data_IF_553034968119
#
_entry.id   IF_553034968119
#
_cell.length_a   1.000
_cell.length_b   1.000
_cell.length_c   1.000
_cell.angle_alpha   90.00
_cell.angle_beta   90.00
_cell.angle_gamma   90.00
#
_symmetry.space_group_name_H-M   'P 1'
#
loop_
_entity.id
_entity.type
_entity.pdbx_description
1 polymer ?
#
# COMPACT_ATOMS: atom_id res chain seq x y z
N UNK A 1 -28.45 -39.61 -1.60
CA UNK A 1 -28.42 -38.08 -2.39
C UNK A 1 -29.27 -37.21 -2.03
N UNK A 2 -28.79 -35.82 -1.90
CA UNK A 2 -29.65 -34.73 -1.82
C UNK A 2 -30.75 -34.69 -2.56
N UNK A 3 -31.90 -33.91 -1.85
CA UNK A 3 -33.18 -33.98 -2.68
C UNK A 3 -32.99 -32.98 -3.42
N UNK A 4 -33.74 -33.06 -5.07
CA UNK A 4 -34.10 -31.62 -5.90
C UNK A 4 -34.38 -30.49 -5.41
N UNK A 5 -35.36 -30.59 -4.37
CA UNK A 5 -36.14 -29.66 -3.63
C UNK A 5 -35.38 -28.63 -2.68
N UNK A 6 -34.61 -29.94 -1.76
CA UNK A 6 -33.04 -28.91 -1.27
C UNK A 6 -32.13 -28.38 -1.82
N UNK A 7 -31.73 -29.00 -2.83
CA UNK A 7 -31.03 -28.32 -3.71
C UNK A 7 -31.74 -26.70 -4.17
N UNK A 8 -33.02 -26.77 -4.51
CA UNK A 8 -33.29 -25.41 -4.78
C UNK A 8 -33.52 -24.95 -4.06
N UNK A 9 -33.82 -24.65 -2.88
CA UNK A 9 -34.02 -23.53 -1.82
C UNK A 9 -32.66 -23.38 -1.09
N UNK A 10 -31.30 -24.71 -1.28
CA UNK A 10 -30.22 -24.08 -0.90
C UNK A 10 -29.38 -23.08 -2.17
N UNK A 11 -29.98 -23.10 -3.40
CA UNK A 11 -29.43 -22.29 -4.57
C UNK A 11 -29.09 -20.63 -4.45
N UNK A 12 -30.08 -20.33 -3.51
CA UNK A 12 -30.30 -18.68 -3.33
C UNK A 12 -29.38 -18.34 -1.99
N UNK A 13 -29.21 -19.29 -1.69
CA UNK A 13 -28.28 -19.05 0.03
C UNK A 13 -26.51 -19.57 -0.86
N UNK A 14 -26.15 -19.76 -1.71
CA UNK A 14 -24.93 -20.06 -2.87
C UNK A 14 -24.75 -19.45 -3.72
N UNK A 15 -25.32 -18.60 -4.24
CA UNK A 15 -25.56 -17.19 -4.76
C UNK A 15 -25.20 -16.25 -4.73
N UNK A 16 -23.90 -16.41 -4.84
CA UNK A 16 -22.36 -15.07 -4.72
C UNK A 16 -23.92 -13.93 -5.20
N UNK A 17 -23.20 -12.80 -4.42
CA UNK A 17 -23.67 -11.62 -5.05
C UNK A 17 -23.90 -10.79 -6.43
N UNK A 18 -24.51 -11.01 -6.90
CA UNK A 18 -24.73 -10.39 -8.45
C UNK A 18 -23.81 -9.07 -8.52
N UNK A 19 -23.44 -9.38 -9.93
CA UNK A 19 -22.35 -8.26 -10.43
C UNK A 19 -22.67 -6.91 -10.35
N UNK A 20 -23.98 -6.23 -10.56
CA UNK A 20 -24.48 -5.18 -10.03
C UNK A 20 -24.54 -5.13 -8.37
N UNK A 21 -24.76 -5.77 -7.35
CA UNK A 21 -24.35 -5.52 -6.11
C UNK A 21 -22.91 -5.24 -6.00
N UNK A 22 -21.78 -6.33 -6.54
CA UNK A 22 -20.48 -5.73 -6.46
C UNK A 22 -20.07 -4.35 -7.20
N UNK A 23 -21.15 -3.90 -8.03
CA UNK A 23 -20.80 -2.60 -8.97
C UNK A 23 -21.12 -1.24 -8.36
N UNK A 24 -22.08 -2.09 -7.54
CA UNK A 24 -22.90 -0.91 -6.39
C UNK A 24 -22.07 -0.23 -5.49
N UNK A 25 -21.17 -1.63 -4.63
CA UNK A 25 -20.67 -1.51 -3.63
C UNK A 25 -19.15 -0.44 -3.96
N UNK A 26 -18.47 -0.89 -5.46
CA UNK A 26 -16.89 -0.13 -5.75
C UNK A 26 -17.52 1.55 -6.15
N UNK A 27 -19.00 1.46 -6.65
CA UNK A 27 -19.37 2.81 -7.30
C UNK A 27 -19.12 4.04 -5.93
N UNK A 28 -19.73 3.20 -4.85
CA UNK A 28 -20.03 3.58 -3.34
C UNK A 28 -18.60 3.78 -2.40
N UNK A 29 -17.85 3.06 -2.84
CA UNK A 29 -16.38 3.25 -2.69
C UNK A 29 -15.61 3.85 -3.24
N UNK A 30 -16.12 4.57 -4.34
CA UNK A 30 -15.16 4.96 -5.36
C UNK A 30 -15.77 6.35 -5.00
N UNK A 31 -16.75 7.07 -4.75
CA UNK A 31 -17.73 8.10 -4.20
C UNK A 31 -17.24 8.55 -3.05
N UNK A 32 -17.18 7.44 -1.58
CA UNK A 32 -16.45 8.18 -0.49
C UNK A 32 -15.08 8.09 -0.47
N UNK A 33 -14.26 7.68 -1.71
CA UNK A 33 -13.00 8.30 -1.54
C UNK A 33 -12.83 9.45 -2.45
N UNK A 34 -13.52 9.93 -3.06
CA UNK A 34 -13.97 11.19 -3.61
C UNK A 34 -14.14 12.03 -2.57
N UNK A 35 -14.98 11.71 -1.70
CA UNK A 35 -15.28 12.72 -0.73
C UNK A 35 -14.35 13.17 0.54
N UNK A 36 -13.32 12.05 0.30
CA UNK A 36 -12.17 11.80 1.47
C UNK A 36 -11.42 12.87 1.23
N UNK A 37 -10.67 13.80 2.49
CA UNK A 37 -9.43 15.04 2.42
C UNK A 37 -8.83 14.35 1.56
N UNK A 38 -8.01 15.15 0.74
CA UNK A 38 -6.73 15.19 -0.02
C UNK A 38 -6.03 14.58 1.14
N UNK A 39 -5.32 13.61 0.31
CA UNK A 39 -4.14 12.63 1.07
C UNK A 39 -2.83 14.23 2.19
N UNK A 40 -2.28 13.39 2.48
CA UNK A 40 -0.95 14.52 3.60
C UNK A 40 -0.20 14.65 2.39
N UNK A 41 0.34 16.09 2.54
CA UNK A 41 1.60 16.21 1.62
C UNK A 41 2.47 15.00 1.60
N UNK A 42 2.59 14.29 0.92
CA UNK A 42 3.83 13.28 0.69
C UNK A 42 5.14 14.03 0.37
N UNK A 43 6.49 14.16 1.11
CA UNK A 43 7.41 14.24 0.84
C UNK A 43 8.12 12.73 -0.07
N UNK A 44 7.56 11.91 -0.27
CA UNK A 44 7.57 10.30 -1.38
C UNK A 44 7.14 10.55 -2.16
N UNK A 45 8.05 10.20 -3.32
CA UNK A 45 7.45 10.74 -4.91
C UNK A 45 7.09 9.06 -5.35
N UNK A 46 6.28 9.04 -6.34
CA UNK A 46 5.30 7.65 -6.82
C UNK A 46 7.22 7.06 -7.43
N UNK A 47 6.46 5.69 -6.74
CA UNK A 47 8.23 4.49 -7.00
C UNK A 47 8.18 4.32 -8.45
N UNK A 48 9.25 3.81 -8.47
CA UNK A 48 10.08 3.08 -10.10
C UNK A 48 9.99 1.77 -9.51
N UNK A 49 9.87 1.00 -10.77
CA UNK A 49 10.59 -0.59 -10.48
C UNK A 49 11.93 -0.87 -10.93
N UNK A 50 12.57 -0.98 -9.95
CA UNK A 50 14.26 -1.26 -9.97
C UNK A 50 14.36 -2.14 -11.20
N UNK A 51 13.61 -3.61 -11.48
CA UNK A 51 13.67 -4.26 -12.21
C UNK A 51 12.42 -4.14 -13.50
N UNK A 52 13.02 -4.47 -14.77
CA UNK A 52 11.69 -5.10 -15.87
C UNK A 52 10.68 -6.15 -15.39
N UNK A 53 9.83 -5.80 -15.93
CA UNK A 53 8.60 -6.75 -15.55
C UNK A 53 9.04 -8.33 -16.05
N UNK A 54 8.89 -9.14 -15.16
CA UNK A 54 8.74 -10.57 -15.49
C UNK A 54 10.35 -11.09 -15.20
N UNK A 55 11.04 -9.74 -14.34
CA UNK A 55 12.14 -10.08 -13.51
C UNK A 55 12.01 -10.72 -12.44
N UNK A 56 12.87 -12.21 -11.98
CA UNK A 56 12.26 -12.50 -10.29
C UNK A 56 12.15 -11.77 -9.39
N UNK A 57 13.23 -10.40 -9.37
CA UNK A 57 12.87 -9.62 -8.93
C UNK A 57 11.78 -8.48 -8.38
N UNK A 58 11.48 -8.36 -9.72
CA UNK A 58 10.50 -6.96 -10.44
C UNK A 58 9.75 -6.61 -8.94
N UNK A 59 8.92 -7.80 -8.39
CA UNK A 59 8.12 -7.20 -7.49
C UNK A 59 9.04 -6.91 -5.88
N UNK A 60 9.95 -7.40 -5.73
CA UNK A 60 10.90 -6.76 -4.47
C UNK A 60 11.42 -5.45 -4.17
N UNK A 61 12.08 -4.85 -4.99
CA UNK A 61 12.41 -3.56 -4.96
C UNK A 61 12.15 -2.76 -5.63
N UNK A 62 11.88 -1.67 -4.93
CA UNK A 62 11.13 -0.09 -5.27
C UNK A 62 12.28 0.77 -5.70
N UNK A 63 12.73 1.64 -6.05
CA UNK A 63 13.24 3.32 -6.17
C UNK A 63 12.02 4.36 -5.79
N UNK A 64 12.82 5.23 -5.20
CA UNK A 64 11.57 6.50 -4.75
C UNK A 64 13.04 7.78 -5.23
N UNK A 65 13.00 7.66 -6.55
CA UNK A 65 13.59 9.05 -7.09
C UNK A 65 13.36 10.02 -6.12
N UNK A 66 14.72 11.13 -6.21
CA UNK A 66 14.34 12.17 -5.76
C UNK A 66 13.43 13.04 -6.41
N UNK A 67 12.80 13.81 -5.59
CA UNK A 67 11.97 14.68 -6.17
C UNK A 67 12.14 15.64 -7.25
N UNK A 68 13.63 16.41 -6.94
CA UNK A 68 14.45 17.39 -7.78
C UNK A 68 15.08 16.60 -8.88
N UNK A 69 14.76 14.88 -9.24
CA UNK A 69 15.53 14.82 -10.30
C UNK A 69 16.95 14.59 -10.26
N UNK A 70 17.41 14.39 -9.43
CA UNK A 70 18.95 14.62 -9.27
C UNK A 70 19.96 13.40 -9.67
N UNK A 71 19.36 12.69 -9.94
CA UNK A 71 19.51 11.09 -10.20
C UNK A 71 20.00 10.24 -9.06
N UNK A 72 19.87 10.32 -7.95
CA UNK A 72 19.80 10.05 -6.57
C UNK A 72 18.19 9.07 -6.64
N UNK A 73 18.27 7.73 -5.99
CA UNK A 73 17.29 7.36 -5.60
C UNK A 73 17.64 6.31 -4.38
N UNK A 74 15.87 6.12 -3.40
CA UNK A 74 15.91 5.10 -2.50
C UNK A 74 15.66 4.32 -2.98
N UNK A 75 16.47 2.90 -2.90
CA UNK A 75 15.86 1.94 -3.01
C UNK A 75 15.49 0.60 -2.21
N UNK A 76 13.71 0.91 -1.68
CA UNK A 76 12.96 -0.15 -0.80
C UNK A 76 13.06 -1.51 -1.11
N UNK A 77 13.46 -1.93 0.24
CA UNK A 77 13.27 -3.81 -0.18
C UNK A 77 11.83 -4.23 0.46
N UNK A 78 10.45 -4.20 0.04
CA UNK A 78 9.55 -4.37 0.23
C UNK A 78 9.06 -5.93 1.25
N UNK A 79 10.10 -7.14 0.94
CA UNK A 79 10.23 -8.23 1.72
C UNK A 79 10.90 -7.99 2.99
N UNK A 80 11.96 -6.73 3.38
CA UNK A 80 12.55 -6.67 4.21
C UNK A 80 12.17 -6.57 5.18
N UNK A 81 12.24 -7.91 6.19
CA UNK A 81 11.26 -7.90 7.54
C UNK A 81 12.23 -7.00 8.22
N UNK A 82 11.35 -5.68 8.85
CA UNK A 82 11.38 -4.67 9.76
C UNK A 82 10.73 -5.42 10.99
N UNK A 83 10.04 -6.32 10.97
CA UNK A 83 8.93 -6.42 11.86
C UNK A 83 9.12 -7.51 12.88
N UNK A 84 9.24 -7.37 14.52
CA UNK A 84 8.53 -8.34 15.16
C UNK A 84 7.54 -9.25 14.65
N UNK A 85 7.50 -10.26 15.72
CA UNK A 85 6.88 -11.58 15.10
C UNK A 85 5.25 -11.15 15.39
N UNK A 86 4.09 -11.21 14.26
CA UNK A 86 2.87 -11.18 14.46
C UNK A 86 2.37 -11.81 15.45
N UNK A 87 2.02 -11.60 16.20
CA UNK A 87 1.02 -12.02 17.36
C UNK A 87 -0.75 -11.71 17.61
N UNK A 88 -1.03 -12.74 17.25
CA UNK A 88 -2.59 -12.10 17.39
C UNK A 88 -3.22 -13.15 18.20
N UNK A 89 -4.00 -12.47 19.17
CA UNK A 89 -4.83 -13.31 19.77
C UNK A 89 -6.79 -13.38 19.30
N UNK A 90 -6.69 -14.65 19.37
CA UNK A 90 -7.98 -15.23 18.73
C UNK A 90 -8.71 -15.27 19.80
N UNK A 91 -10.03 -15.08 19.72
CA UNK A 91 -11.17 -15.16 20.30
C UNK A 91 -12.21 -15.32 20.03
N UNK A 92 -13.33 -14.93 20.42
CA UNK A 92 -14.75 -15.47 20.05
C UNK A 92 -15.26 -15.59 18.18
N UNK A 93 -14.55 -14.71 17.83
CA UNK A 93 -14.93 -14.17 16.73
C UNK A 93 -13.88 -14.44 15.68
N UNK A 94 -13.02 -15.36 15.17
CA UNK A 94 -11.72 -15.77 14.82
C UNK A 94 -11.90 -14.80 13.74
N UNK A 95 -12.64 -15.31 12.45
CA UNK A 95 -12.51 -14.28 10.99
C UNK A 95 -12.87 -13.10 10.97
N UNK A 96 -13.79 -12.74 11.88
CA UNK A 96 -13.66 -10.56 11.97
C UNK A 96 -11.97 -10.48 12.83
N UNK A 97 -11.58 -10.91 13.77
CA UNK A 97 -10.10 -10.61 14.37
C UNK A 97 -9.30 -11.19 13.18
N UNK A 98 -8.88 -12.06 12.84
CA UNK A 98 -8.18 -12.40 11.92
C UNK A 98 -8.28 -11.47 10.62
N UNK A 99 -9.17 -10.68 10.08
CA UNK A 99 -9.24 -10.08 9.01
C UNK A 99 -8.59 -8.75 9.63
N UNK A 100 -8.93 -8.27 10.67
CA UNK A 100 -8.38 -7.18 11.40
C UNK A 100 -7.26 -7.24 11.74
N UNK A 101 -6.58 -8.28 12.34
CA UNK A 101 -5.03 -8.26 12.71
C UNK A 101 -4.54 -8.39 11.58
N UNK A 102 -4.88 -8.85 10.29
CA UNK A 102 -4.05 -8.98 9.11
C UNK A 102 -3.91 -7.41 8.70
N UNK A 103 -4.79 -6.84 8.85
CA UNK A 103 -5.34 -5.16 8.79
C UNK A 103 -4.23 -4.37 9.05
N UNK A 104 -4.36 -4.40 10.45
CA UNK A 104 -3.76 -3.47 11.50
C UNK A 104 -2.28 -3.77 11.23
N UNK A 105 -1.73 -4.97 11.10
CA UNK A 105 -0.12 -5.19 11.08
C UNK A 105 0.54 -4.85 9.57
N UNK A 106 -0.46 -4.88 8.27
CA UNK A 106 -0.30 -4.48 7.55
C UNK A 106 0.12 -2.66 7.26
N UNK A 107 -0.96 -1.91 8.14
CA UNK A 107 -0.80 -0.65 8.33
C UNK A 107 0.50 -0.45 9.04
N UNK A 108 0.59 -1.08 9.91
CA UNK A 108 1.93 -1.04 10.86
C UNK A 108 3.36 -0.77 9.70
N UNK A 109 2.93 -2.42 8.92
CA UNK A 109 3.93 -2.16 7.97
C UNK A 109 4.57 -1.11 7.30
N UNK A 110 3.52 -0.56 6.65
CA UNK A 110 3.14 0.58 5.71
C UNK A 110 3.78 1.80 6.34
N UNK A 111 3.38 1.90 8.25
CA UNK A 111 4.02 3.21 8.37
C UNK A 111 5.25 3.07 8.59
N UNK A 112 5.82 2.10 9.28
CA UNK A 112 7.39 2.02 9.22
C UNK A 112 8.33 2.24 7.85
N UNK A 113 7.53 1.47 6.45
CA UNK A 113 8.38 1.29 5.56
C UNK A 113 8.12 2.94 5.32
N UNK A 114 6.66 3.77 5.29
CA UNK A 114 6.94 4.98 4.78
C UNK A 114 7.91 6.15 5.39
N UNK A 115 8.60 5.39 7.38
CA UNK A 115 8.87 6.33 7.81
C UNK A 115 10.40 6.42 7.28
N UNK A 116 10.75 4.90 6.63
CA UNK A 116 12.09 4.71 6.33
C UNK A 116 12.42 5.52 5.54
N UNK A 117 11.31 5.50 4.05
CA UNK A 117 11.71 6.52 3.01
C UNK A 117 11.46 7.73 3.07
N UNK A 118 11.06 8.48 4.50
CA UNK A 118 11.02 9.45 4.32
C UNK A 118 12.35 9.91 5.35
N UNK A 119 12.60 9.09 6.01
CA UNK A 119 14.20 10.00 6.19
C UNK A 119 15.14 9.73 5.24
N UNK A 120 15.18 8.39 4.83
CA UNK A 120 16.42 8.42 3.59
C UNK A 120 15.99 9.60 2.78
N UNK A 121 15.05 10.12 2.14
CA UNK A 121 15.00 11.27 1.26
C UNK A 121 15.30 12.31 2.45
N UNK A 122 14.46 12.74 3.48
CA UNK A 122 14.88 14.13 3.99
C UNK A 122 16.60 13.96 4.50
N UNK A 123 17.46 13.13 4.54
CA UNK A 123 18.73 12.36 4.60
C UNK A 123 19.50 13.21 3.51
N UNK A 124 19.15 12.38 2.52
CA UNK A 124 19.71 12.93 0.91
C UNK A 124 19.15 14.14 0.58
N UNK A 125 18.23 14.98 0.95
CA UNK A 125 17.83 16.75 0.47
C UNK A 125 18.37 17.64 1.47
N UNK A 126 18.99 17.12 2.64
CA UNK A 126 19.69 18.04 3.67
C UNK A 126 21.39 17.67 2.99
N UNK A 127 21.74 16.82 2.90
CA UNK A 127 23.02 16.45 2.67
C UNK A 127 23.24 17.15 0.96
N UNK A 128 22.42 16.94 0.25
CA UNK A 128 23.12 17.16 -0.84
C UNK A 128 22.31 18.41 -1.75
N UNK A 129 20.86 18.81 -1.16
CA UNK A 129 20.13 19.64 -1.91
C UNK A 129 20.12 21.46 -0.70
N UNK A 130 20.52 21.00 0.33
CA UNK A 130 20.56 22.05 1.47
C UNK A 130 19.02 22.67 1.48
N UNK A 131 18.36 22.07 1.20
CA UNK A 131 16.96 22.18 0.79
C UNK A 131 15.69 22.48 1.85
N UNK A 132 14.66 23.50 2.00
CA UNK A 132 13.94 23.77 2.94
C UNK A 132 12.60 23.42 2.20
N UNK A 133 11.58 21.92 3.27
CA UNK A 133 10.97 21.29 2.66
C UNK A 133 9.42 22.58 2.63
N UNK A 134 8.33 22.73 1.68
CA UNK A 134 8.10 21.63 1.06
C UNK A 134 9.25 21.53 -0.27
N UNK A 135 9.79 20.66 -1.24
CA UNK A 135 10.35 20.77 -2.43
C UNK A 135 10.04 20.93 -3.45
N UNK A 136 10.16 21.82 -3.54
CA UNK A 136 9.25 22.54 -5.04
C UNK A 136 10.66 23.17 -6.17
N UNK A 137 10.56 22.18 -7.18
CA UNK A 137 11.63 22.82 -8.48
C UNK A 137 12.51 22.26 -8.75
N UNK A 138 12.92 22.39 -9.76
CA UNK A 138 14.13 21.01 -10.34
C UNK A 138 15.59 21.75 -9.59
N UNK A 139 16.57 20.41 -9.55
CA UNK A 139 17.45 20.58 -8.88
C UNK A 139 18.68 21.71 -9.68
N UNK A 140 19.17 22.67 -9.65
CA UNK A 140 20.13 23.80 -9.93
C UNK A 140 21.29 22.46 -9.39
N UNK A 141 21.85 21.52 -10.82
CA UNK A 141 22.81 20.34 -9.93
C UNK A 141 23.87 21.65 -9.42
N UNK A 142 24.56 21.03 -7.94
CA UNK A 142 25.95 21.97 -8.01
C UNK A 142 26.90 20.82 -8.79
N UNK A 143 27.66 21.14 -9.59
CA UNK A 143 28.52 20.16 -9.90
C UNK A 143 29.52 19.75 -8.64
#
# INVERSE_FOLDING_TARGET
MPDLQELDAALPALLRRSPAEVLAEIEEAQRAAAAAYPPEPSIIPPPEHVYPWGHLWWWRFLAFPCVLRCGWAHIEDLVRDDLEPFVMRIGESPREEISQGISEHAVLRNVKRRRRIEAAIRRHAEQAHHAQEPYSGRCEGTQ
#
